data_IF_520163162874
#
_entry.id   IF_520163162874
#
_cell.length_a   1.000
_cell.length_b   1.000
_cell.length_c   1.000
_cell.angle_alpha   90.00
_cell.angle_beta   90.00
_cell.angle_gamma   90.00
#
_symmetry.space_group_name_H-M   'P 1'
#
loop_
_entity.id
_entity.type
_entity.pdbx_description
1 polymer ?
#
# COMPACT_ATOMS: atom_id res chain seq x y z
N UNK A 1 55.25 2.82 2.38
CA UNK A 1 55.62 1.92 1.75
C UNK A 1 54.92 0.74 2.25
N UNK A 2 54.52 0.10 3.53
CA UNK A 2 53.58 -1.18 3.87
C UNK A 2 52.67 -0.97 3.01
N UNK A 3 51.65 -0.12 2.42
CA UNK A 3 50.64 0.43 1.84
C UNK A 3 50.44 -0.50 0.39
N UNK A 4 51.77 0.01 -0.20
CA UNK A 4 51.42 -0.58 -1.08
C UNK A 4 51.85 -2.26 -1.34
N UNK A 5 52.78 -2.43 -0.35
CA UNK A 5 52.50 -4.61 -0.47
C UNK A 5 51.44 -4.99 -0.18
N UNK A 6 50.36 -4.28 0.84
CA UNK A 6 49.11 -4.84 0.94
C UNK A 6 48.56 -4.93 -0.69
N UNK A 7 48.62 -3.64 -1.31
CA UNK A 7 48.08 -3.66 -2.30
C UNK A 7 47.99 -4.90 -3.24
N UNK A 8 49.31 -5.33 -3.55
CA UNK A 8 49.31 -5.75 -4.98
C UNK A 8 48.93 -7.23 -4.95
N UNK A 9 49.20 -7.58 -4.28
CA UNK A 9 48.82 -8.69 -3.83
C UNK A 9 48.16 -9.01 -5.34
N UNK A 10 47.94 -9.70 -4.84
CA UNK A 10 46.93 -10.55 -6.01
C UNK A 10 45.72 -9.96 -6.74
N UNK A 11 46.12 -9.11 -6.81
CA UNK A 11 45.19 -8.18 -7.50
C UNK A 11 44.81 -8.97 -8.96
N UNK A 12 45.47 -9.53 -9.55
CA UNK A 12 44.71 -10.05 -10.72
C UNK A 12 43.68 -10.88 -9.66
N UNK A 13 44.13 -11.70 -8.97
CA UNK A 13 43.53 -12.81 -8.19
C UNK A 13 42.30 -12.44 -7.27
N UNK A 14 42.06 -11.39 -7.09
CA UNK A 14 41.55 -10.65 -6.40
C UNK A 14 40.60 -9.98 -7.70
N UNK A 15 40.68 -9.90 -8.78
CA UNK A 15 39.83 -9.66 -9.49
C UNK A 15 38.57 -10.56 -10.52
N UNK A 16 39.43 -11.51 -10.21
CA UNK A 16 38.87 -12.82 -10.97
C UNK A 16 37.97 -13.35 -9.82
N UNK A 17 38.74 -12.81 -9.03
CA UNK A 17 37.48 -13.73 -7.70
C UNK A 17 36.41 -12.71 -7.75
N UNK A 18 36.70 -11.22 -7.58
CA UNK A 18 35.57 -10.31 -7.74
C UNK A 18 34.70 -10.48 -8.58
N UNK A 19 34.69 -10.82 -9.69
CA UNK A 19 33.79 -10.81 -10.96
C UNK A 19 33.45 -11.68 -10.78
N UNK A 20 33.40 -13.13 -10.14
CA UNK A 20 32.26 -14.24 -9.92
C UNK A 20 31.41 -13.90 -9.09
N UNK A 21 32.14 -13.21 -7.77
CA UNK A 21 31.69 -12.50 -6.70
C UNK A 21 30.25 -11.79 -6.97
N UNK A 22 30.99 -10.84 -8.06
CA UNK A 22 30.21 -9.89 -8.56
C UNK A 22 28.86 -10.05 -9.18
N UNK A 23 28.78 -11.74 -9.81
CA UNK A 23 27.86 -11.40 -10.90
C UNK A 23 26.36 -12.67 -9.58
N UNK A 24 27.29 -13.19 -8.66
CA UNK A 24 26.69 -14.33 -7.67
C UNK A 24 25.74 -12.66 -6.69
N UNK A 25 26.30 -11.75 -6.55
CA UNK A 25 25.97 -10.82 -6.09
C UNK A 25 25.19 -9.72 -6.99
N UNK A 26 25.24 -9.32 -7.87
CA UNK A 26 24.32 -9.01 -8.84
C UNK A 26 22.77 -9.90 -9.48
N UNK A 27 23.34 -10.85 -9.26
CA UNK A 27 22.15 -11.75 -9.17
C UNK A 27 21.24 -11.95 -8.39
N UNK A 28 21.79 -12.55 -7.10
CA UNK A 28 21.16 -11.77 -5.94
C UNK A 28 20.40 -10.71 -5.32
N UNK A 29 20.49 -9.81 -5.90
CA UNK A 29 20.37 -8.30 -5.98
C UNK A 29 19.35 -8.34 -6.92
N UNK A 30 19.50 -8.85 -8.12
CA UNK A 30 18.22 -9.15 -9.27
C UNK A 30 17.04 -9.78 -8.85
N UNK A 31 17.45 -10.80 -7.72
CA UNK A 31 16.35 -11.55 -7.18
C UNK A 31 15.52 -11.05 -6.42
N UNK A 32 16.45 -10.14 -5.48
CA UNK A 32 15.86 -9.45 -4.25
C UNK A 32 14.50 -8.15 -4.51
N UNK A 33 15.21 -7.33 -5.97
CA UNK A 33 14.53 -6.22 -6.46
C UNK A 33 13.37 -6.94 -7.34
N UNK A 34 13.44 -8.04 -7.77
CA UNK A 34 12.04 -8.80 -8.36
C UNK A 34 10.94 -8.72 -7.00
N UNK A 35 11.30 -9.95 -6.04
CA UNK A 35 10.59 -10.15 -5.36
C UNK A 35 9.94 -9.19 -4.63
N UNK A 36 10.54 -7.76 -4.43
CA UNK A 36 10.58 -6.65 -3.93
C UNK A 36 9.38 -5.98 -4.58
N UNK A 37 9.84 -5.36 -6.03
CA UNK A 37 8.91 -5.38 -6.91
C UNK A 37 7.61 -5.93 -6.55
N UNK A 38 7.33 -7.46 -6.86
CA UNK A 38 6.36 -8.21 -7.24
C UNK A 38 5.58 -8.10 -5.60
N UNK A 39 6.15 -8.07 -4.26
CA UNK A 39 5.86 -7.55 -3.21
C UNK A 39 4.41 -6.15 -3.38
N UNK A 40 5.47 -4.94 -4.11
CA UNK A 40 4.43 -3.69 -4.04
C UNK A 40 3.52 -3.59 -4.84
N UNK A 41 3.91 -4.16 -6.15
CA UNK A 41 2.74 -4.59 -6.55
C UNK A 41 1.47 -5.53 -6.19
N UNK A 42 1.29 -6.49 -5.48
CA UNK A 42 0.57 -7.45 -4.72
C UNK A 42 0.07 -6.21 -3.75
N UNK A 43 0.83 -5.67 -3.06
CA UNK A 43 0.31 -4.22 -1.86
C UNK A 43 -0.61 -3.53 -2.29
N UNK A 44 -0.23 -3.16 -3.92
CA UNK A 44 -1.23 -1.82 -4.62
C UNK A 44 -2.63 -2.55 -4.88
N UNK A 45 -2.24 -3.70 -5.59
CA UNK A 45 -3.43 -4.53 -5.57
C UNK A 45 -4.36 -4.32 -4.69
N UNK A 46 -4.29 -5.35 -3.66
CA UNK A 46 -4.95 -5.18 -2.13
C UNK A 46 -5.37 -3.94 -2.27
N UNK A 47 -4.45 -2.73 -1.95
CA UNK A 47 -5.11 -1.54 -1.54
C UNK A 47 -6.23 -0.97 -2.51
N UNK A 48 -6.28 -1.39 -3.88
CA UNK A 48 -7.08 -0.91 -4.85
C UNK A 48 -8.68 -1.57 -4.67
N UNK A 49 -8.26 -3.06 -4.19
CA UNK A 49 -9.06 -3.87 -3.62
C UNK A 49 -10.03 -3.46 -2.29
N UNK A 50 -9.42 -2.89 -1.35
CA UNK A 50 -10.07 -2.78 -0.23
C UNK A 50 -10.52 -0.66 -0.48
N UNK A 51 -10.01 -0.41 -1.51
CA UNK A 51 -10.63 1.31 -1.82
C UNK A 51 -12.30 0.85 -2.30
N UNK A 52 -11.84 -0.53 -3.35
CA UNK A 52 -12.93 -0.56 -4.23
C UNK A 52 -14.14 -0.59 -3.07
N UNK A 53 -13.91 -1.83 -2.66
CA UNK A 53 -14.69 -2.36 -1.57
C UNK A 53 -15.56 -1.04 -0.12
N UNK A 54 -14.66 -0.34 0.10
CA UNK A 54 -14.92 0.91 1.02
C UNK A 54 -15.36 1.47 0.22
N UNK A 55 -15.54 2.26 -0.70
CA UNK A 55 -16.45 3.08 -1.60
C UNK A 55 -17.73 2.59 -2.15
N UNK A 56 -17.55 0.90 -2.20
CA UNK A 56 -19.22 0.39 -2.61
C UNK A 56 -20.01 0.43 -1.44
N UNK A 57 -19.32 0.69 -0.07
CA UNK A 57 -19.71 0.28 0.83
C UNK A 57 -20.21 1.49 1.52
N UNK A 58 -19.50 2.62 1.51
CA UNK A 58 -19.77 3.75 1.55
C UNK A 58 -21.04 4.14 0.49
N UNK A 59 -20.88 3.96 -0.86
CA UNK A 59 -22.42 4.25 -1.98
C UNK A 59 -23.53 3.75 -1.17
N UNK A 60 -23.44 2.42 -0.30
CA UNK A 60 -24.79 1.68 0.26
C UNK A 60 -25.41 2.54 1.38
N UNK A 61 -24.21 2.63 2.03
CA UNK A 61 -24.58 3.74 3.49
C UNK A 61 -25.11 5.46 2.86
N UNK A 62 -24.64 5.92 1.66
CA UNK A 62 -24.89 7.04 1.07
C UNK A 62 -26.52 6.98 0.66
N UNK A 63 -27.07 5.83 0.13
CA UNK A 63 -28.44 5.39 -0.40
C UNK A 63 -29.47 5.36 1.19
N UNK A 64 -28.81 4.36 1.97
CA UNK A 64 -29.82 4.51 3.20
C UNK A 64 -30.03 5.94 3.62
N UNK A 65 -29.06 7.33 4.02
CA UNK A 65 -29.10 8.22 3.97
C UNK A 65 -30.35 9.16 3.23
N UNK A 66 -29.51 8.94 2.12
CA UNK A 66 -30.80 9.42 1.00
C UNK A 66 -31.67 9.08 1.13
N UNK A 67 -32.36 7.86 1.35
CA UNK A 67 -33.79 7.42 1.27
C UNK A 67 -34.25 7.90 2.83
N UNK A 68 -33.78 7.76 3.80
CA UNK A 68 -33.98 7.58 5.12
C UNK A 68 -34.23 9.61 5.14
N UNK A 69 -33.30 10.23 4.44
CA UNK A 69 -33.00 11.94 4.93
C UNK A 69 -33.67 12.60 3.73
N UNK A 70 -34.84 11.88 2.41
CA UNK A 70 -34.90 12.73 1.47
C UNK A 70 -33.86 13.23 1.15
N UNK A 71 -32.52 13.32 1.13
CA UNK A 71 -31.70 14.01 0.42
C UNK A 71 -30.86 13.52 -0.92
N UNK A 72 -30.14 14.46 -1.66
CA UNK A 72 -29.14 13.80 -2.49
C UNK A 72 -27.76 13.41 -2.11
N UNK A 73 -27.11 13.07 -2.95
CA UNK A 73 -25.67 12.14 -2.72
C UNK A 73 -25.26 12.91 -2.69
N UNK A 74 -24.92 14.64 -2.30
CA UNK A 74 -23.94 15.21 -1.92
C UNK A 74 -24.14 15.55 -0.16
N UNK A 75 -25.50 15.71 0.06
CA UNK A 75 -25.72 15.61 1.50
C UNK A 75 -25.77 14.70 1.78
N UNK A 76 -25.89 13.36 1.24
CA UNK A 76 -26.11 12.10 2.10
C UNK A 76 -24.23 12.08 2.23
N UNK A 77 -23.18 12.39 1.49
CA UNK A 77 -22.30 11.76 1.99
C UNK A 77 -21.55 12.77 2.98
N UNK A 78 -21.91 14.63 2.41
CA UNK A 78 -21.24 15.43 3.65
C UNK A 78 -22.16 15.10 5.47
N UNK A 79 -23.07 14.52 5.15
CA UNK A 79 -23.59 13.51 6.68
C UNK A 79 -23.00 12.84 7.03
N UNK A 80 -22.40 11.81 6.17
CA UNK A 80 -21.20 10.76 6.63
C UNK A 80 -20.22 11.18 7.28
N UNK A 81 -19.45 12.19 6.52
CA UNK A 81 -18.20 12.26 6.48
C UNK A 81 -18.37 13.72 7.59
N UNK A 82 -19.37 14.38 8.29
CA UNK A 82 -18.95 15.10 9.25
C UNK A 82 -19.55 13.85 10.58
N UNK A 83 -19.93 12.64 10.79
CA UNK A 83 -20.33 11.58 11.89
C UNK A 83 -18.25 11.27 11.83
N UNK A 84 -18.10 10.88 10.14
CA UNK A 84 -16.75 10.48 10.49
C UNK A 84 -15.42 11.58 11.46
N UNK A 85 -16.18 12.59 10.87
CA UNK A 85 -14.89 14.12 11.45
C UNK A 85 -15.01 14.34 12.93
N UNK A 86 -15.97 14.04 13.51
CA UNK A 86 -16.73 14.55 14.70
C UNK A 86 -16.63 13.13 15.87
N UNK A 87 -16.54 11.84 15.02
CA UNK A 87 -16.13 10.42 15.66
C UNK A 87 -14.37 9.78 15.72
N UNK A 88 -14.09 10.70 14.64
CA UNK A 88 -12.72 10.52 14.87
C UNK A 88 -12.78 8.94 14.37
N UNK A 89 -13.67 8.54 13.68
CA UNK A 89 -13.39 7.43 13.14
C UNK A 89 -13.17 7.33 11.01
N UNK A 90 -12.92 6.28 10.87
CA UNK A 90 -13.10 6.21 9.58
C UNK A 90 -14.74 6.13 8.54
N UNK A 91 -14.03 6.87 7.44
CA UNK A 91 -15.55 6.93 6.76
C UNK A 91 -16.21 5.58 6.25
N UNK A 92 -15.65 4.75 6.52
CA UNK A 92 -15.79 3.18 6.04
C UNK A 92 -16.50 2.60 6.85
N UNK A 93 -16.00 3.21 8.45
CA UNK A 93 -16.57 2.29 9.67
C UNK A 93 -17.66 3.06 9.89
N UNK A 94 -17.98 4.00 9.64
CA UNK A 94 -19.34 5.09 9.52
C UNK A 94 -20.18 4.40 8.82
N UNK A 95 -20.05 4.44 7.58
CA UNK A 95 -20.90 3.30 6.97
C UNK A 95 -21.17 2.06 7.02
N UNK A 96 -19.90 1.28 7.16
CA UNK A 96 -20.14 0.37 7.82
C UNK A 96 -21.42 0.01 9.08
N UNK A 97 -21.24 1.03 9.93
CA UNK A 97 -22.26 1.48 11.23
C UNK A 97 -23.57 1.83 10.25
N UNK A 98 -23.87 2.51 9.56
CA UNK A 98 -25.06 2.85 8.87
C UNK A 98 -25.65 1.47 7.83
N UNK A 99 -24.55 0.52 7.61
CA UNK A 99 -25.71 -0.32 6.75
C UNK A 99 -26.14 -1.60 7.64
N UNK A 100 -25.05 -1.68 9.10
CA UNK A 100 -25.62 -2.43 9.71
C UNK A 100 -26.80 -2.04 10.47
N UNK A 101 -27.18 -0.98 10.80
CA UNK A 101 -28.04 -0.39 11.39
C UNK A 101 -29.36 -0.17 10.59
N UNK A 102 -29.25 0.25 9.21
CA UNK A 102 -29.83 0.28 8.26
C UNK A 102 -30.68 1.59 8.21
N UNK A 103 -29.53 2.63 8.86
CA UNK A 103 -30.09 3.98 9.51
C UNK A 103 -28.84 4.91 9.93
N UNK A 104 -28.69 6.17 9.81
CA UNK A 104 -28.01 6.46 9.93
C UNK A 104 -27.86 7.70 11.55
#
# INVERSE_FOLDING_TARGET
>A
MTIERIAPVPTQKLDRINETEARVLANERAERDLVELVKALMDEVTQLEVARDSNRRIGMAMGIVMSQRQVDETLAFDALRRISQNTNRKLRDVAEDVIRARRI
#
